data_IF_399182197231
#
_entry.id   IF_399182197231
#
_cell.length_a   1.000
_cell.length_b   1.000
_cell.length_c   1.000
_cell.angle_alpha   90.00
_cell.angle_beta   90.00
_cell.angle_gamma   90.00
#
_symmetry.space_group_name_H-M   'P 1'
#
loop_
_entity.id
_entity.type
_entity.pdbx_description
1 polymer ?
#
# COMPACT_ATOMS: atom_id res chain seq x y z
N UNK A 1 8.58 18.20 33.24
CA UNK A 1 9.86 18.34 33.91
C UNK A 1 10.37 17.49 32.81
N UNK A 2 11.58 17.95 31.87
CA UNK A 2 12.27 18.01 30.46
C UNK A 2 13.16 16.58 30.78
N UNK A 3 12.73 15.50 30.36
CA UNK A 3 13.65 14.53 31.05
C UNK A 3 15.03 14.86 29.79
N UNK A 4 15.87 14.43 29.83
CA UNK A 4 17.03 15.34 29.30
C UNK A 4 17.23 14.66 27.83
N UNK A 5 16.66 15.04 27.07
CA UNK A 5 16.93 15.12 25.27
C UNK A 5 18.01 14.06 24.80
N UNK A 6 19.33 14.15 25.46
CA UNK A 6 20.27 12.91 25.33
C UNK A 6 20.27 11.77 25.66
N UNK A 7 18.96 11.69 26.63
CA UNK A 7 18.41 10.38 27.33
C UNK A 7 18.03 9.40 25.75
N UNK A 8 17.05 10.03 24.96
CA UNK A 8 16.25 9.45 24.18
C UNK A 8 16.71 9.38 23.16
N UNK A 9 17.68 10.62 22.82
CA UNK A 9 18.66 10.43 21.52
C UNK A 9 19.79 9.55 21.29
N UNK A 10 20.01 8.23 21.62
CA UNK A 10 20.85 7.45 22.03
C UNK A 10 20.92 6.55 20.95
N UNK A 11 22.40 6.49 20.65
CA UNK A 11 22.73 5.35 19.56
C UNK A 11 21.47 4.31 19.56
N UNK A 12 21.21 3.42 19.83
CA UNK A 12 20.30 2.26 20.25
C UNK A 12 19.37 2.46 20.35
N UNK A 13 18.32 3.92 20.93
CA UNK A 13 16.96 4.47 20.65
C UNK A 13 17.09 4.42 18.45
N UNK A 14 18.23 5.34 17.94
CA UNK A 14 18.04 5.44 16.54
C UNK A 14 18.09 4.39 15.85
N UNK A 15 19.00 3.41 16.24
CA UNK A 15 18.71 2.51 15.68
C UNK A 15 18.02 1.27 15.88
N UNK A 16 17.11 1.22 16.85
CA UNK A 16 15.92 0.09 17.45
C UNK A 16 14.67 0.91 16.19
N UNK A 17 14.95 2.51 16.15
CA UNK A 17 13.62 3.29 15.14
C UNK A 17 14.44 3.02 13.76
N UNK A 18 15.32 2.88 13.66
CA UNK A 18 16.00 2.40 11.89
C UNK A 18 15.82 1.17 11.40
N UNK A 19 15.48 0.02 12.52
CA UNK A 19 15.04 -1.17 12.64
C UNK A 19 13.36 -1.14 12.19
N UNK A 20 12.62 -0.37 13.14
CA UNK A 20 11.33 -0.07 12.64
C UNK A 20 10.81 0.41 11.32
N UNK A 21 11.97 1.48 11.20
CA UNK A 21 11.31 2.06 9.63
C UNK A 21 12.08 1.35 8.23
N UNK A 22 12.63 0.29 8.63
CA UNK A 22 13.08 -0.81 7.74
C UNK A 22 11.82 -1.94 7.35
N UNK A 23 11.22 -2.02 8.24
CA UNK A 23 10.04 -3.36 8.43
C UNK A 23 9.18 -2.36 7.85
N UNK A 24 8.95 -0.92 8.38
CA UNK A 24 7.62 -0.25 7.84
C UNK A 24 7.87 -0.29 6.17
N UNK A 25 8.88 0.09 5.93
CA UNK A 25 9.22 0.02 4.10
C UNK A 25 9.12 -1.47 3.38
N UNK A 26 9.26 -2.46 4.24
CA UNK A 26 9.10 -3.93 4.27
C UNK A 26 7.56 -4.41 4.20
N UNK A 27 7.17 -3.72 5.00
CA UNK A 27 5.87 -3.94 5.24
C UNK A 27 5.18 -3.40 3.89
N UNK A 28 5.39 -2.11 3.60
CA UNK A 28 4.43 -1.16 2.71
C UNK A 28 4.86 -1.80 1.15
N UNK A 29 5.87 -2.24 0.76
CA UNK A 29 6.31 -2.69 0.31
C UNK A 29 5.78 -4.40 -0.68
N UNK A 30 5.73 -5.30 0.45
CA UNK A 30 5.02 -6.60 0.41
C UNK A 30 3.23 -6.08 0.06
N UNK A 31 2.92 -5.34 0.76
CA UNK A 31 1.68 -5.29 0.40
C UNK A 31 1.14 -4.83 -0.77
N UNK A 32 2.47 -4.01 -1.43
CA UNK A 32 2.21 -3.26 -2.62
C UNK A 32 1.86 -4.43 -3.54
N UNK A 33 2.96 -5.12 -3.29
CA UNK A 33 3.26 -6.38 -4.76
C UNK A 33 1.27 -7.35 -4.53
N UNK A 34 1.33 -7.69 -3.44
CA UNK A 34 0.20 -8.36 -3.15
C UNK A 34 -1.21 -7.55 -3.41
N UNK A 35 -0.92 -6.72 -3.07
CA UNK A 35 -2.04 -5.90 -2.94
C UNK A 35 -1.98 -5.34 -4.82
N UNK A 36 -1.13 -5.52 -6.06
CA UNK A 36 -1.48 -5.53 -7.00
C UNK A 36 -1.52 -6.89 -8.11
N UNK A 37 -1.19 -7.79 -7.19
CA UNK A 37 -2.05 -8.96 -8.18
C UNK A 37 -3.54 -8.84 -7.66
N UNK A 38 -3.96 -8.44 -6.62
CA UNK A 38 -5.48 -8.20 -6.14
C UNK A 38 -5.97 -7.14 -7.29
N UNK A 39 -4.83 -6.09 -7.73
CA UNK A 39 -5.44 -4.78 -8.27
C UNK A 39 -5.57 -5.27 -9.91
N UNK A 40 -4.40 -5.90 -10.41
CA UNK A 40 -4.82 -6.87 -11.67
C UNK A 40 -6.22 -7.38 -11.62
N UNK A 41 -6.36 -8.25 -10.76
CA UNK A 41 -7.28 -9.65 -11.04
C UNK A 41 -9.01 -8.37 -10.65
N UNK A 42 -9.22 -7.02 -9.86
CA UNK A 42 -9.70 -6.39 -9.92
C UNK A 42 -10.00 -5.40 -11.24
N UNK A 43 -9.24 -5.14 -11.61
CA UNK A 43 -9.03 -4.51 -13.32
C UNK A 43 -9.68 -5.27 -14.09
N UNK A 44 -9.15 -6.45 -14.08
CA UNK A 44 -9.38 -7.06 -15.18
C UNK A 44 -11.07 -7.45 -15.04
N UNK A 45 -11.82 -8.08 -13.50
CA UNK A 45 -12.92 -7.80 -13.20
C UNK A 45 -14.01 -7.11 -13.54
N UNK A 46 -13.53 -5.41 -13.58
CA UNK A 46 -14.05 -4.12 -13.63
C UNK A 46 -14.48 -4.31 -15.36
N UNK A 47 -13.40 -4.63 -16.21
CA UNK A 47 -13.46 -4.64 -18.13
C UNK A 47 -14.17 -6.50 -18.15
N UNK A 48 -14.72 -7.08 -17.37
CA UNK A 48 -15.47 -8.33 -18.00
C UNK A 48 -16.60 -7.76 -18.61
N UNK A 49 -17.01 -8.52 -19.86
CA UNK A 49 -17.98 -8.21 -20.28
C UNK A 49 -19.15 -9.36 -19.34
N UNK A 50 -18.90 -10.56 -18.76
CA UNK A 50 -19.60 -10.75 -17.68
C UNK A 50 -20.07 -9.79 -16.25
N UNK A 51 -21.45 -9.93 -15.92
CA UNK A 51 -21.85 -9.44 -15.11
C UNK A 51 -21.21 -9.46 -13.52
N UNK A 52 -21.38 -10.88 -13.25
CA UNK A 52 -20.89 -11.26 -11.73
C UNK A 52 -19.15 -10.82 -11.72
N UNK A 53 -18.45 -10.94 -12.29
CA UNK A 53 -16.87 -10.53 -11.80
C UNK A 53 -16.96 -8.86 -11.83
N UNK A 54 -18.21 -8.56 -12.83
CA UNK A 54 -18.16 -6.54 -12.72
C UNK A 54 -18.50 -5.96 -11.42
N UNK A 55 -19.66 -7.18 -11.18
CA UNK A 55 -20.36 -6.83 -10.01
C UNK A 55 -19.30 -6.83 -8.35
N UNK A 56 -18.67 -8.58 -8.56
CA UNK A 56 -17.71 -8.73 -7.51
C UNK A 56 -16.55 -7.53 -7.72
N UNK A 57 -16.23 -7.05 -7.86
CA UNK A 57 -15.07 -6.06 -8.37
C UNK A 57 -15.78 -4.65 -8.02
N UNK A 58 -16.79 -4.43 -8.76
CA UNK A 58 -17.54 -2.95 -7.77
C UNK A 58 -17.82 -2.91 -6.53
N UNK A 59 -18.24 -3.89 -6.51
CA UNK A 59 -18.56 -3.99 -4.58
C UNK A 59 -17.23 -3.91 -3.80
N UNK A 60 -16.40 -4.82 -4.06
CA UNK A 60 -15.08 -4.61 -3.37
C UNK A 60 -14.24 -3.31 -3.80
N UNK A 61 -14.46 -2.69 -4.46
CA UNK A 61 -13.48 -1.50 -4.70
C UNK A 61 -14.44 -0.40 -3.61
N UNK A 62 -15.74 -0.21 -4.07
CA UNK A 62 -16.95 0.62 -3.19
C UNK A 62 -16.65 0.52 -2.12
N UNK A 63 -16.49 -0.65 -1.27
CA UNK A 63 -16.62 -0.75 0.56
C UNK A 63 -15.02 -0.71 0.66
N UNK A 64 -13.96 -0.70 0.33
CA UNK A 64 -12.61 -0.94 0.52
C UNK A 64 -12.10 0.46 0.49
N UNK A 65 -12.54 1.11 -0.22
CA UNK A 65 -12.32 2.87 -0.63
C UNK A 65 -13.31 3.84 0.19
N UNK A 66 -14.50 2.97 0.38
CA UNK A 66 -15.86 3.79 1.14
C UNK A 66 -15.54 3.87 2.97
N UNK A 67 -14.43 2.96 2.93
CA UNK A 67 -14.06 2.83 4.74
C UNK A 67 -13.06 3.29 5.21
N UNK A 68 -12.61 3.47 6.36
CA UNK A 68 -10.98 4.17 6.89
C UNK A 68 -10.33 2.61 6.65
N UNK A 69 -9.06 2.90 6.52
CA UNK A 69 -8.28 1.90 6.48
C UNK A 69 -7.92 1.56 7.93
N UNK A 70 -7.94 2.15 8.90
CA UNK A 70 -7.69 1.94 10.48
C UNK A 70 -9.35 0.82 10.99
N UNK A 71 -9.89 1.17 10.62
CA UNK A 71 -11.51 0.24 10.42
C UNK A 71 -11.50 -0.87 10.04
N UNK A 72 -11.01 -0.79 8.71
CA UNK A 72 -10.41 -2.12 8.13
C UNK A 72 -9.18 -3.12 9.00
N UNK A 73 -8.09 -2.08 9.48
CA UNK A 73 -7.36 -3.19 10.53
C UNK A 73 -8.00 -3.57 11.50
N UNK A 74 -8.34 -3.22 12.02
CA UNK A 74 -9.57 -3.38 13.56
C UNK A 74 -10.47 -4.38 13.23
N UNK A 75 -10.95 -4.23 12.63
CA UNK A 75 -11.86 -5.73 11.98
C UNK A 75 -11.29 -7.00 11.59
N UNK A 76 -10.45 -6.69 10.73
CA UNK A 76 -9.92 -7.85 10.36
C UNK A 76 -8.88 -8.49 12.20
N UNK A 77 -7.95 -7.67 12.49
CA UNK A 77 -7.72 -8.28 13.60
C UNK A 77 -8.63 -8.81 14.32
N UNK A 78 -10.26 -8.11 14.68
CA UNK A 78 -11.26 -8.51 15.61
C UNK A 78 -11.52 -10.19 15.13
N UNK A 79 -11.87 -10.20 13.93
CA UNK A 79 -12.49 -11.01 13.08
C UNK A 79 -12.12 -11.85 12.71
N UNK A 80 -10.54 -12.29 12.38
CA UNK A 80 -10.17 -14.00 11.90
C UNK A 80 -10.54 -14.58 13.01
N UNK A 81 -9.82 -14.34 14.10
CA UNK A 81 -9.70 -14.93 15.25
C UNK A 81 -11.08 -15.31 16.05
N UNK A 82 -11.81 -14.69 15.74
CA UNK A 82 -13.26 -14.56 16.71
C UNK A 82 -13.78 -15.86 15.65
N UNK A 83 -13.41 -15.81 14.27
CA UNK A 83 -14.24 -16.65 13.34
C UNK A 83 -13.65 -17.84 13.44
N UNK A 84 -12.28 -18.39 13.82
CA UNK A 84 -11.34 -19.25 13.92
C UNK A 84 -11.66 -20.08 15.33
N UNK A 85 -12.00 -18.97 16.44
CA UNK A 85 -12.05 -19.80 17.50
C UNK A 85 -13.53 -20.46 17.59
N UNK A 86 -14.88 -19.85 17.31
CA UNK A 86 -16.25 -20.49 17.20
C UNK A 86 -16.07 -21.41 16.10
N UNK A 87 -15.44 -21.76 15.00
CA UNK A 87 -15.27 -23.19 14.46
C UNK A 87 -14.55 -24.38 15.01
N UNK A 88 -13.36 -23.61 15.66
CA UNK A 88 -12.74 -24.53 16.40
C UNK A 88 -12.33 -25.00 17.50
N UNK A 89 -12.94 -24.10 18.18
CA UNK A 89 -12.99 -24.28 19.81
C UNK A 89 -11.48 -23.26 20.95
N UNK A 90 -10.35 -23.17 19.66
CA UNK A 90 -9.26 -22.58 19.88
C UNK A 90 -9.19 -21.53 19.69
N UNK A 91 -7.68 -20.51 20.41
CA UNK A 91 -7.98 -19.42 19.90
C UNK A 91 -6.47 -19.28 18.95
N UNK A 92 -7.17 -18.26 17.97
CA UNK A 92 -5.92 -18.02 16.99
C UNK A 92 -5.22 -16.70 17.27
N UNK A 93 -3.76 -17.12 17.42
CA UNK A 93 -2.90 -15.61 17.77
C UNK A 93 -1.83 -15.92 16.32
N UNK A 94 -2.36 -14.93 15.61
CA UNK A 94 -2.05 -14.26 14.19
C UNK A 94 -0.93 -12.55 14.87
N UNK A 95 0.22 -12.81 14.19
CA UNK A 95 1.01 -11.68 14.36
C UNK A 95 0.88 -10.78 13.80
N UNK A 96 0.73 -9.82 14.71
CA UNK A 96 -0.07 -8.52 14.43
C UNK A 96 0.26 -7.39 12.52
N UNK A 97 1.53 -7.46 13.12
CA UNK A 97 2.14 -7.92 11.11
C UNK A 97 1.80 -8.15 10.49
N UNK A 98 1.36 -9.43 10.22
CA UNK A 98 0.79 -10.16 9.45
C UNK A 98 -0.43 -9.59 9.82
N UNK A 99 -1.22 -9.52 9.83
CA UNK A 99 -2.76 -8.99 9.66
C UNK A 99 -2.73 -7.33 9.19
N UNK A 100 -2.17 -6.39 9.67
CA UNK A 100 -1.42 -5.24 9.11
C UNK A 100 -1.42 -5.96 7.68
N UNK A 101 -0.26 -6.57 7.15
CA UNK A 101 -0.30 -6.50 5.82
C UNK A 101 -0.97 -7.37 5.07
N UNK A 102 -2.15 -8.06 5.64
CA UNK A 102 -3.30 -8.57 5.04
C UNK A 102 -4.66 -7.26 5.06
N UNK A 103 -4.69 -6.50 5.74
CA UNK A 103 -5.44 -4.97 5.24
C UNK A 103 -4.75 -4.30 4.52
N UNK A 104 -3.56 -3.67 4.70
CA UNK A 104 -3.21 -2.86 3.79
C UNK A 104 -2.99 -3.57 2.42
N UNK A 105 -2.58 -5.02 1.85
CA UNK A 105 -2.81 -5.27 0.99
C UNK A 105 -3.96 -5.24 0.13
N UNK A 106 -5.20 -5.50 1.27
CA UNK A 106 -6.45 -5.87 0.91
C UNK A 106 -7.07 -4.37 0.07
N UNK A 107 -6.78 -3.02 1.29
CA UNK A 107 -7.09 -1.77 0.92
C UNK A 107 -6.27 -1.33 -0.22
N UNK A 108 -4.69 -1.12 -0.48
CA UNK A 108 -4.19 -1.29 -1.87
C UNK A 108 -4.32 -1.92 -3.00
N UNK A 109 -4.95 -3.20 -3.04
CA UNK A 109 -5.62 -3.67 -4.35
C UNK A 109 -6.46 -2.60 -4.72
N UNK A 110 -7.31 -2.65 -3.73
CA UNK A 110 -8.66 -2.12 -4.28
C UNK A 110 -8.04 -0.38 -5.07
N UNK A 111 -7.65 0.34 -4.73
CA UNK A 111 -6.40 1.68 -5.29
C UNK A 111 -6.12 1.38 -6.47
N UNK A 112 -5.17 0.01 -6.61
CA UNK A 112 -4.67 -0.45 -7.86
C UNK A 112 -5.53 -0.64 -8.64
N UNK A 113 -6.96 -1.42 -8.14
CA UNK A 113 -7.54 -1.95 -9.19
C UNK A 113 -8.03 -0.69 -10.01
N UNK A 114 -8.30 0.46 -9.37
CA UNK A 114 -9.32 1.34 -10.23
C UNK A 114 -7.50 2.64 -10.91
N UNK A 115 -6.67 2.55 -10.31
CA UNK A 115 -5.24 3.05 -11.19
C UNK A 115 -4.76 2.36 -12.54
N UNK A 116 -4.96 1.28 -12.24
CA UNK A 116 -5.04 -0.07 -13.64
C UNK A 116 -6.16 0.11 -14.47
N UNK A 117 -7.13 0.44 -13.90
CA UNK A 117 -7.95 0.51 -15.28
C UNK A 117 -7.89 1.85 -15.39
N UNK A 118 -8.22 2.54 -15.07
CA UNK A 118 -7.81 4.24 -15.35
C UNK A 118 -6.32 4.70 -16.39
N UNK A 119 -5.87 3.44 -15.83
CA UNK A 119 -4.49 3.89 -16.86
C UNK A 119 -4.57 3.69 -18.14
N UNK A 120 -5.30 2.40 -18.32
CA UNK A 120 -5.61 1.54 -19.79
C UNK A 120 -6.60 2.21 -20.41
N UNK A 121 -7.94 2.79 -19.37
CA UNK A 121 -8.81 4.10 -20.19
C UNK A 121 -8.02 5.35 -20.79
N UNK A 122 -7.10 5.40 -20.06
CA UNK A 122 -6.68 6.68 -20.62
C UNK A 122 -5.57 6.93 -21.54
N UNK A 123 -5.73 5.60 -22.02
CA UNK A 123 -5.21 5.60 -23.60
C UNK A 123 -5.71 6.20 -24.61
N UNK A 124 -5.12 7.00 -25.58
CA UNK A 124 -5.73 7.70 -26.84
C UNK A 124 -6.62 6.87 -27.51
N UNK A 125 -8.14 6.94 -27.68
CA UNK A 125 -9.17 6.18 -28.86
C UNK A 125 -8.68 5.94 -30.15
N UNK A 126 -7.86 6.88 -30.51
CA UNK A 126 -6.84 6.89 -31.81
C UNK A 126 -6.00 5.54 -31.71
N UNK A 127 -5.80 5.07 -30.73
CA UNK A 127 -4.84 4.13 -30.85
C UNK A 127 -5.92 2.89 -30.99
N UNK A 128 -6.60 3.05 -30.49
CA UNK A 128 -7.92 1.74 -30.83
C UNK A 128 -8.29 1.44 -32.07
N UNK A 129 -8.46 2.69 -32.07
CA UNK A 129 -9.45 2.77 -33.34
C UNK A 129 -8.62 2.72 -35.08
N UNK A 130 -7.17 2.50 -34.25
CA UNK A 130 -5.95 2.64 -35.89
C UNK A 130 -5.54 0.91 -35.51
N UNK A 131 -5.60 0.28 -34.25
CA UNK A 131 -5.46 -0.99 -33.57
C UNK A 131 -6.47 -2.03 -34.97
N UNK A 132 -8.01 -1.19 -34.39
CA UNK A 132 -8.81 -1.76 -35.11
C UNK A 132 -8.66 -2.18 -36.61
N UNK A 133 -8.59 -0.48 -37.27
CA UNK A 133 -8.62 -0.48 -38.66
C UNK A 133 -7.09 -1.55 -39.58
N UNK A 134 -5.62 -1.43 -38.03
CA UNK A 134 -4.97 -2.57 -39.00
C UNK A 134 -5.69 -4.17 -38.65
N UNK A 135 -6.50 -4.64 -38.18
CA UNK A 135 -6.93 -5.76 -38.35
C UNK A 135 -6.46 -6.51 -37.20
N UNK A 136 -5.90 -5.93 -35.93
CA UNK A 136 -5.31 -6.71 -34.87
C UNK A 136 -6.76 -7.20 -34.11
N UNK A 137 -6.44 -8.20 -33.17
CA UNK A 137 -7.12 -8.54 -32.64
C UNK A 137 -7.23 -8.34 -30.88
N UNK A 138 -7.87 -8.05 -30.47
CA UNK A 138 -8.31 -7.86 -29.08
C UNK A 138 -7.21 -7.70 -28.16
N UNK A 139 -6.48 -8.93 -28.52
CA UNK A 139 -5.56 -9.45 -27.38
C UNK A 139 -4.05 -9.11 -28.07
N UNK A 140 -4.14 -9.02 -29.54
CA UNK A 140 -2.16 -8.24 -29.88
C UNK A 140 -3.17 -6.66 -29.29
N UNK A 141 -3.82 -5.87 -30.02
CA UNK A 141 -4.05 -4.43 -29.26
C UNK A 141 -3.26 -4.23 -28.33
N UNK A 142 -4.41 -4.83 -26.88
CA UNK A 142 -3.98 -4.83 -25.76
C UNK A 142 -2.64 -5.32 -25.44
N UNK A 143 -2.41 -6.19 -25.64
CA UNK A 143 -0.57 -6.75 -25.30
C UNK A 143 0.49 -5.65 -26.27
N UNK A 144 0.47 -5.19 -27.29
CA UNK A 144 1.03 -4.89 -27.82
C UNK A 144 1.34 -3.22 -28.09
N UNK A 145 -0.37 -2.62 -27.90
CA UNK A 145 -0.04 -1.13 -28.36
C UNK A 145 -0.58 -0.32 -26.68
N UNK A 146 -1.96 -0.85 -26.13
CA UNK A 146 -2.85 -0.66 -24.77
C UNK A 146 -1.80 -0.98 -23.75
N UNK A 147 -0.77 -2.19 -23.42
CA UNK A 147 -0.41 -2.20 -21.76
C UNK A 147 0.73 -1.47 -22.06
N UNK A 148 1.52 -1.39 -22.96
CA UNK A 148 3.20 -0.51 -22.52
C UNK A 148 2.37 0.76 -22.18
N UNK A 149 1.95 2.04 -23.19
CA UNK A 149 1.39 3.31 -22.86
C UNK A 149 0.66 2.78 -21.22
N UNK A 150 -0.47 2.40 -21.30
CA UNK A 150 -1.55 2.35 -20.10
C UNK A 150 -0.20 2.11 -18.72
N UNK A 151 1.08 0.98 -18.75
CA UNK A 151 2.10 1.27 -17.46
C UNK A 151 2.91 2.32 -17.38
N UNK A 152 2.96 3.10 -18.37
CA UNK A 152 3.89 4.72 -18.40
C UNK A 152 2.74 5.20 -17.44
N UNK A 153 1.71 5.07 -17.52
CA UNK A 153 0.41 6.02 -16.98
C UNK A 153 -0.11 5.51 -15.73
N UNK A 154 0.56 4.38 -15.73
CA UNK A 154 0.16 3.80 -13.99
C UNK A 154 1.22 4.09 -13.12
N UNK A 155 2.77 4.04 -13.38
CA UNK A 155 3.75 4.14 -12.80
C UNK A 155 4.09 5.06 -11.69
N UNK A 156 3.89 6.30 -12.20
CA UNK A 156 3.63 7.16 -10.98
C UNK A 156 2.70 7.11 -9.98
N UNK A 157 1.34 7.42 -10.21
CA UNK A 157 0.16 6.83 -9.11
C UNK A 157 0.86 5.32 -8.35
N UNK A 158 1.43 4.48 -8.34
CA UNK A 158 2.20 3.79 -7.87
C UNK A 158 2.94 3.70 -7.34
N UNK A 159 3.94 4.67 -7.39
CA UNK A 159 4.54 5.28 -6.25
C UNK A 159 4.05 5.75 -5.62
N UNK A 160 3.59 6.48 -6.09
CA UNK A 160 2.54 7.56 -4.93
C UNK A 160 1.75 6.49 -3.63
N UNK A 161 1.35 5.62 -4.24
CA UNK A 161 0.75 4.31 -3.60
C UNK A 161 1.70 4.01 -2.57
N UNK A 162 2.88 3.40 -3.11
CA UNK A 162 4.10 2.85 -1.88
C UNK A 162 4.12 4.00 -0.63
N UNK A 163 4.63 5.36 -1.24
CA UNK A 163 4.76 6.13 -0.19
C UNK A 163 4.00 6.44 0.74
N UNK A 164 2.59 6.41 0.09
CA UNK A 164 1.05 6.21 1.20
C UNK A 164 1.21 4.80 1.81
N UNK A 165 1.44 3.96 1.45
CA UNK A 165 1.72 2.46 2.05
C UNK A 165 3.19 2.99 3.47
N UNK A 166 4.03 3.56 3.20
CA UNK A 166 4.68 3.44 4.13
C UNK A 166 4.69 3.98 4.83
N UNK A 167 3.45 5.31 5.12
CA UNK A 167 3.17 6.14 6.02
C UNK A 167 1.43 5.51 6.86
N UNK A 168 1.19 4.77 5.89
CA UNK A 168 -0.42 3.79 6.43
C UNK A 168 0.41 2.60 7.20
N UNK A 169 1.53 1.91 7.10
CA UNK A 169 1.83 1.37 7.77
C UNK A 169 2.29 1.64 9.16
N UNK A 170 1.72 2.90 9.78
CA UNK A 170 2.02 3.53 11.27
C UNK A 170 1.02 3.07 11.70
N UNK A 171 -0.51 2.85 11.21
CA UNK A 171 -1.81 2.18 11.42
C UNK A 171 -1.39 0.63 12.25
N UNK A 172 -0.71 0.11 12.05
CA UNK A 172 -0.76 -1.14 12.32
C UNK A 172 -0.26 -1.24 13.92
N UNK A 173 0.50 -0.18 14.82
CA UNK A 173 0.69 0.13 16.62
C UNK A 173 -0.49 0.15 16.81
N UNK A 174 -1.74 0.02 16.39
CA UNK A 174 -3.02 0.23 17.27
C UNK A 174 -3.14 -1.36 17.42
N UNK A 175 -2.60 -2.02 16.40
CA UNK A 175 -3.00 -3.60 17.16
C UNK A 175 -1.54 -4.46 18.07
N UNK A 176 -0.80 -3.50 17.86
CA UNK A 176 0.78 -3.58 18.93
C UNK A 176 1.35 -4.30 18.07
N UNK A 177 1.59 -4.15 16.64
CA UNK A 177 2.86 -4.27 15.53
C UNK A 177 3.69 -3.36 16.24
N UNK A 178 5.26 -3.70 16.23
CA UNK A 178 6.38 -3.17 16.66
C UNK A 178 6.87 -2.37 15.09
N UNK A 179 6.59 -1.56 14.54
CA UNK A 179 7.16 -0.86 13.33
C UNK A 179 7.42 0.34 14.24
N UNK A 180 7.73 1.25 13.15
CA UNK A 180 8.62 2.85 13.34
C UNK A 180 7.71 3.05 14.44
N UNK A 181 6.27 3.61 14.08
CA UNK A 181 6.08 4.68 15.20
C UNK A 181 5.04 3.74 16.56
N UNK A 182 5.26 2.81 16.50
CA UNK A 182 5.13 1.93 17.67
C UNK A 182 6.31 1.44 18.61
N UNK A 183 7.79 1.82 17.70
CA UNK A 183 9.21 1.99 18.09
C UNK A 183 9.26 3.27 19.15
N UNK A 184 8.39 4.17 18.27
CA UNK A 184 8.63 5.70 19.10
C UNK A 184 7.98 5.50 20.10
N UNK A 185 6.81 4.94 20.53
CA UNK A 185 6.21 4.80 21.66
C UNK A 185 6.39 4.34 22.60
N UNK A 186 7.25 3.21 22.33
CA UNK A 186 7.78 2.16 23.89
C UNK A 186 8.71 3.15 24.15
N UNK A 187 9.68 3.93 23.19
CA UNK A 187 11.40 4.28 23.51
C UNK A 187 9.86 5.51 24.64
N UNK A 188 8.93 6.60 24.12
CA UNK A 188 8.40 7.67 24.69
C UNK A 188 7.66 7.07 25.90
N UNK A 189 7.46 5.72 26.45
CA UNK A 189 6.99 5.06 27.58
C UNK A 189 7.80 4.89 28.60
N UNK A 190 9.04 4.26 28.11
CA UNK A 190 10.46 4.00 28.67
C UNK A 190 11.03 5.38 29.54
N UNK A 191 11.24 6.45 28.60
CA UNK A 191 11.54 7.82 29.43
C UNK A 191 10.26 8.62 29.31
N UNK A 192 9.27 8.43 29.88
CA UNK A 192 8.18 9.54 30.06
C UNK A 192 8.30 10.80 29.05
N UNK A 193 8.77 10.87 27.97
CA UNK A 193 8.54 11.82 26.83
C UNK A 193 7.98 11.08 25.44
N UNK A 194 7.39 11.56 25.40
CA UNK A 194 6.15 11.30 23.92
C UNK A 194 6.51 11.97 22.72
N UNK A 195 7.05 13.26 22.88
CA UNK A 195 7.70 14.27 21.59
C UNK A 195 8.66 14.08 21.12
N UNK A 196 9.88 13.89 21.69
CA UNK A 196 11.04 13.67 20.98
C UNK A 196 10.93 12.52 20.79
N UNK A 197 10.89 11.06 20.90
CA UNK A 197 10.62 9.83 19.69
C UNK A 197 10.36 9.96 18.27
N UNK A 198 8.90 10.59 18.76
CA UNK A 198 7.79 11.20 17.82
C UNK A 198 8.52 12.11 16.34
N UNK A 199 9.02 13.03 17.07
CA UNK A 199 9.66 13.83 16.32
C UNK A 199 11.30 13.00 15.53
N UNK A 200 11.88 12.37 16.24
CA UNK A 200 12.42 11.41 15.27
C UNK A 200 12.08 10.37 14.74
N UNK A 201 11.01 9.73 14.75
CA UNK A 201 10.48 8.94 13.66
C UNK A 201 9.50 9.83 12.43
N UNK A 202 9.30 11.18 12.76
CA UNK A 202 8.57 11.70 12.03
C UNK A 202 10.13 11.99 10.80
N UNK A 203 11.04 12.16 10.72
CA UNK A 203 12.03 12.46 10.60
C UNK A 203 12.84 11.33 9.98
N UNK A 204 12.64 10.14 10.27
CA UNK A 204 12.50 8.68 9.58
C UNK A 204 11.54 8.62 8.48
N UNK A 205 10.27 9.11 8.77
CA UNK A 205 8.98 8.86 7.68
C UNK A 205 9.49 9.86 6.31
N UNK A 206 10.03 11.31 6.92
CA UNK A 206 10.34 12.00 6.16
C UNK A 206 11.46 11.55 4.60
N UNK A 207 12.85 10.68 5.67
CA UNK A 207 13.37 10.02 4.98
C UNK A 207 13.34 9.42 3.81
N UNK A 208 12.58 8.42 4.27
CA UNK A 208 11.79 7.43 3.42
C UNK A 208 11.30 7.83 2.36
N UNK A 209 10.41 8.48 2.98
CA UNK A 209 9.19 9.12 1.71
C UNK A 209 10.21 10.44 0.43
N UNK A 210 10.95 10.95 1.02
CA UNK A 210 11.81 11.75 0.03
C UNK A 210 12.88 10.60 -0.56
N UNK A 211 13.34 9.45 -0.34
CA UNK A 211 14.14 8.70 -1.06
C UNK A 211 13.07 7.95 -2.32
N UNK A 212 12.35 7.77 -1.77
CA UNK A 212 11.47 6.94 -2.69
C UNK A 212 10.51 7.96 -3.66
N UNK A 213 10.21 9.44 -3.47
CA UNK A 213 10.00 10.15 -4.35
C UNK A 213 10.98 10.68 -5.27
N UNK A 214 12.42 10.68 -4.76
CA UNK A 214 13.49 11.24 -5.26
C UNK A 214 13.51 9.90 -6.48
N UNK A 215 13.45 8.81 -5.95
CA UNK A 215 13.79 7.48 -6.97
C UNK A 215 12.33 8.04 -8.23
N UNK A 216 11.26 8.01 -7.62
CA UNK A 216 10.09 8.15 -8.77
C UNK A 216 10.24 8.96 -9.33
N UNK A 217 10.56 10.19 -9.37
CA UNK A 217 10.71 11.33 -10.00
C UNK A 217 11.52 11.26 -11.15
N UNK A 218 13.00 10.19 -11.01
CA UNK A 218 13.67 9.54 -11.76
C UNK A 218 13.26 8.67 -12.96
N UNK A 219 12.05 7.78 -12.43
CA UNK A 219 11.52 6.59 -12.86
C UNK A 219 10.77 7.59 -14.25
N UNK A 220 10.00 8.33 -13.41
CA UNK A 220 8.63 9.33 -14.60
C UNK A 220 9.45 9.99 -15.60
N UNK A 221 10.79 10.66 -15.00
CA UNK A 221 11.39 11.33 -15.98
C UNK A 221 11.99 10.61 -17.31
N UNK A 222 12.23 9.25 -16.91
CA UNK A 222 12.56 8.20 -18.17
C UNK A 222 11.67 7.76 -19.07
N UNK A 223 10.38 7.69 -18.48
CA UNK A 223 9.37 7.20 -18.98
C UNK A 223 8.70 8.44 -19.89
N UNK A 224 8.80 9.49 -19.82
CA UNK A 224 8.02 10.31 -20.45
C UNK A 224 9.29 10.74 -21.72
N UNK A 225 10.71 10.30 -21.88
CA UNK A 225 11.33 10.65 -22.69
C UNK A 225 11.29 9.44 -23.78
N UNK A 226 10.24 8.71 -23.75
CA UNK A 226 10.38 7.56 -24.86
C UNK A 226 8.87 7.47 -25.23
N UNK A 227 8.34 8.89 -24.99
CA UNK A 227 6.95 9.21 -26.50
C UNK A 227 7.60 10.12 -27.60
#
# INVERSE_FOLDING_TARGET
MFVAIDQVFTLENILYLAKGALLSVAIAALSLLIGLVRGILGASGRRSKHKVPRAISFVYVTIIRGTPLLLQILIIFSVIPSIYTAFTGHVLRINPIVIGMIALSINSGAYQTELLRSGINGVDKGQWEACETLGLSNWKTMKLVILPQAFKRVVPPLISEFITLIKDSSLISCIGAVELLKGAQVIGAEYYDVMSPYMLAAIFYLIMTCIVSCIGNKMEKRLAVSD
#
